data_IF_468877879394
#
_entry.id   IF_468877879394
#
_cell.length_a   1.000
_cell.length_b   1.000
_cell.length_c   1.000
_cell.angle_alpha   90.00
_cell.angle_beta   90.00
_cell.angle_gamma   90.00
#
_symmetry.space_group_name_H-M   'P 1'
#
loop_
_entity.id
_entity.type
_entity.pdbx_description
1 polymer ?
#
# COMPACT_ATOMS: atom_id res chain seq x y z
N UNK A 1 11.30 0.47 -3.87
CA UNK A 1 10.32 0.29 -3.10
C UNK A 1 9.31 -1.06 -3.05
N UNK A 2 9.03 -1.52 -1.75
CA UNK A 2 7.92 -2.64 -1.86
C UNK A 2 6.57 -2.07 -1.33
N UNK A 3 5.31 -3.19 -1.74
CA UNK A 3 3.95 -2.86 -0.82
C UNK A 3 4.72 -4.12 0.49
N UNK A 4 4.56 -4.07 1.93
CA UNK A 4 4.80 -5.19 2.82
C UNK A 4 3.60 -5.51 2.61
N UNK A 5 3.41 -7.05 3.05
CA UNK A 5 2.70 -7.85 3.28
C UNK A 5 1.51 -7.01 4.12
N UNK A 6 0.03 -7.20 3.82
CA UNK A 6 -0.64 -6.71 4.39
C UNK A 6 -1.08 -7.05 5.84
N UNK A 7 -0.37 -8.77 6.60
CA UNK A 7 -0.42 -8.77 7.45
C UNK A 7 0.68 -8.12 8.54
N UNK A 8 1.46 -7.66 8.16
CA UNK A 8 2.87 -6.87 8.91
C UNK A 8 2.12 -5.27 9.23
N UNK A 9 1.64 -4.96 8.51
CA UNK A 9 0.94 -3.21 8.90
C UNK A 9 1.10 -3.15 10.35
N UNK A 10 -0.06 -3.65 11.17
CA UNK A 10 -0.16 -3.29 12.29
C UNK A 10 1.11 -3.21 13.27
N UNK A 11 2.40 -3.77 12.57
CA UNK A 11 3.00 -4.24 13.37
C UNK A 11 4.76 -3.58 12.72
N UNK A 12 4.22 -2.93 11.66
CA UNK A 12 5.36 -2.56 11.25
C UNK A 12 5.99 -1.36 12.04
N UNK A 13 7.35 -1.02 12.07
CA UNK A 13 7.99 0.02 12.42
C UNK A 13 7.68 1.41 11.73
N UNK A 14 7.64 2.50 12.39
CA UNK A 14 7.19 4.04 12.40
C UNK A 14 7.66 4.22 11.14
N UNK A 15 9.00 4.28 10.76
CA UNK A 15 9.59 4.25 9.30
C UNK A 15 9.40 3.42 8.05
N UNK A 16 8.51 2.36 8.49
CA UNK A 16 8.13 1.51 7.44
C UNK A 16 7.13 1.80 7.16
N UNK A 17 5.76 2.19 8.24
CA UNK A 17 4.60 2.18 8.17
C UNK A 17 4.37 3.85 7.17
N UNK A 18 5.52 4.81 7.82
CA UNK A 18 5.28 6.06 6.64
C UNK A 18 5.93 5.75 5.60
N UNK A 19 6.58 4.76 5.06
CA UNK A 19 7.28 4.95 4.09
C UNK A 19 6.37 4.04 2.96
N UNK A 20 5.62 3.19 3.65
CA UNK A 20 4.19 2.41 3.17
C UNK A 20 3.30 2.98 3.01
N UNK A 21 3.03 4.42 3.39
CA UNK A 21 1.67 5.37 3.02
C UNK A 21 2.31 6.03 1.71
N UNK A 22 3.79 6.67 1.54
CA UNK A 22 4.45 7.34 0.82
C UNK A 22 4.17 6.43 -0.78
N UNK A 23 4.86 4.93 -0.74
CA UNK A 23 4.74 4.10 -1.33
C UNK A 23 3.41 3.90 -2.05
N UNK A 24 2.28 4.03 -1.67
CA UNK A 24 0.73 3.40 -2.31
C UNK A 24 0.67 4.88 -2.65
N UNK A 25 1.18 6.14 -1.96
CA UNK A 25 0.63 7.46 -2.73
C UNK A 25 1.01 7.38 -3.96
N UNK A 26 2.28 7.11 -4.19
CA UNK A 26 3.02 7.13 -5.47
C UNK A 26 2.59 6.05 -6.17
N UNK A 27 2.40 5.07 -6.06
CA UNK A 27 1.61 4.17 -6.96
C UNK A 27 0.40 4.27 -7.55
N UNK A 28 -0.41 4.88 -6.56
CA UNK A 28 -1.77 5.77 -6.67
C UNK A 28 -1.29 6.44 -7.71
N UNK A 29 -0.25 7.61 -7.89
CA UNK A 29 -0.49 8.89 -8.33
C UNK A 29 0.47 8.62 -9.78
N UNK A 30 1.65 9.59 -10.07
CA UNK A 30 2.36 9.41 -11.12
C UNK A 30 3.24 7.95 -11.14
N UNK A 31 3.47 7.54 -10.00
CA UNK A 31 3.58 6.10 -10.29
C UNK A 31 3.00 5.47 -10.86
N UNK A 32 1.70 5.28 -11.36
CA UNK A 32 0.58 3.93 -11.79
C UNK A 32 1.28 4.04 -13.31
N UNK A 33 1.57 2.65 -13.11
CA UNK A 33 1.57 2.00 -14.34
C UNK A 33 3.08 2.08 -14.80
N UNK A 34 4.05 2.43 -14.01
CA UNK A 34 5.68 2.74 -14.43
C UNK A 34 5.93 1.26 -13.72
N UNK A 35 7.06 0.52 -14.38
CA UNK A 35 7.87 -0.73 -14.19
C UNK A 35 8.53 -0.55 -12.48
N UNK A 36 8.12 -1.57 -12.13
CA UNK A 36 8.99 -1.50 -10.82
C UNK A 36 8.96 -2.75 -10.12
N UNK A 37 10.30 -3.28 -10.11
CA UNK A 37 10.53 -4.83 -10.28
C UNK A 37 9.82 -5.58 -9.49
N UNK A 38 9.32 -5.17 -8.17
CA UNK A 38 8.99 -5.86 -6.68
C UNK A 38 7.03 -5.63 -6.25
N UNK A 39 6.84 -4.56 -7.43
CA UNK A 39 5.13 -4.25 -7.27
C UNK A 39 4.56 -4.27 -8.51
N UNK A 40 5.37 -4.50 -9.83
CA UNK A 40 4.54 -4.63 -10.81
C UNK A 40 3.10 -5.15 -11.02
N UNK A 41 3.10 -7.03 -10.07
CA UNK A 41 1.72 -6.96 -9.82
C UNK A 41 0.75 -6.00 -9.65
N UNK A 42 0.87 -4.78 -9.23
CA UNK A 42 -0.19 -4.13 -8.46
C UNK A 42 -0.82 -3.75 -9.36
N UNK A 43 -0.50 -3.33 -10.77
CA UNK A 43 -1.01 -3.04 -11.83
C UNK A 43 -2.03 -3.83 -12.97
N UNK A 44 -1.73 -5.34 -12.42
CA UNK A 44 -2.31 -5.90 -13.30
C UNK A 44 -3.82 -6.43 -12.16
N UNK A 45 -3.98 -5.13 -11.58
CA UNK A 45 -5.43 -5.56 -10.58
C UNK A 45 -6.19 -4.55 -10.88
N UNK A 46 -7.38 -4.45 -10.50
CA UNK A 46 -8.31 -3.31 -10.60
C UNK A 46 -7.40 -2.35 -9.64
N UNK A 47 -7.35 -0.69 -10.01
CA UNK A 47 -6.80 0.06 -9.12
C UNK A 47 -7.41 0.36 -7.52
N UNK A 48 -9.03 0.10 -7.29
CA UNK A 48 -9.20 0.04 -6.50
C UNK A 48 -9.20 -1.13 -5.26
N UNK A 49 -7.91 -2.22 -5.70
CA UNK A 49 -7.74 -2.98 -4.68
C UNK A 49 -6.18 -2.09 -4.17
N UNK A 50 -5.73 -1.57 -4.85
CA UNK A 50 -4.62 -0.58 -4.19
C UNK A 50 -5.04 0.46 -3.00
N UNK A 51 -6.06 1.18 -3.42
CA UNK A 51 -6.56 2.26 -2.58
C UNK A 51 -7.57 1.25 -1.26
N UNK A 52 -7.84 -0.01 -1.28
CA UNK A 52 -7.91 -0.56 0.03
C UNK A 52 -6.86 -1.31 0.81
N UNK A 53 -6.12 -1.21 -0.07
CA UNK A 53 -4.42 -1.83 1.02
C UNK A 53 -4.11 -0.20 1.38
N UNK A 54 -3.76 0.64 0.67
CA UNK A 54 -3.84 1.89 1.22
C UNK A 54 -4.59 2.26 2.71
N UNK A 55 -5.82 2.08 2.48
CA UNK A 55 -6.83 2.19 3.64
C UNK A 55 -6.17 1.15 5.17
N UNK A 56 -5.44 0.51 4.90
CA UNK A 56 -5.02 -0.57 5.64
C UNK A 56 -4.07 0.43 6.35
N UNK A 57 -3.16 0.83 5.58
CA UNK A 57 -2.26 1.72 6.02
C UNK A 57 -2.69 3.10 6.86
N UNK A 58 -3.19 4.05 5.76
CA UNK A 58 -3.92 4.93 6.53
C UNK A 58 -4.65 5.04 8.19
N UNK A 59 -5.52 3.82 8.21
CA UNK A 59 -6.21 3.75 9.22
C UNK A 59 -5.15 2.96 10.68
N UNK A 60 -4.33 2.44 9.89
CA UNK A 60 -3.03 2.11 10.95
C UNK A 60 -2.24 3.26 11.18
N UNK A 61 -2.11 4.61 10.49
CA UNK A 61 -1.41 5.59 10.75
C UNK A 61 -2.43 6.34 11.78
N UNK A 62 -3.66 6.17 11.71
CA UNK A 62 -5.18 7.36 12.42
C UNK A 62 -4.34 6.74 13.63
N UNK A 63 -4.35 5.11 13.56
CA UNK A 63 -5.01 4.46 14.96
C UNK A 63 -3.32 4.96 15.57
N UNK A 64 -2.61 4.85 15.32
CA UNK A 64 -1.19 5.13 16.11
C UNK A 64 -0.87 7.11 16.08
N UNK A 65 -1.65 7.70 15.81
CA UNK A 65 -2.22 9.41 15.95
C UNK A 65 -1.44 10.02 14.88
N UNK A 66 -1.40 9.19 14.01
CA UNK A 66 -1.28 10.10 12.76
C UNK A 66 -2.11 11.08 12.06
N UNK A 67 -1.72 11.65 11.33
CA UNK A 67 -2.94 12.54 10.42
C UNK A 67 -2.49 12.61 9.44
N UNK A 68 -3.33 11.42 8.11
CA UNK A 68 -2.68 11.62 6.91
C UNK A 68 -3.52 12.23 6.28
N UNK A 69 -3.61 13.50 5.20
CA UNK A 69 -4.26 14.16 4.44
C UNK A 69 -5.61 13.66 4.07
N UNK A 70 -6.94 14.18 4.58
CA UNK A 70 -8.50 13.25 4.26
C UNK A 70 -8.21 12.99 2.51
N UNK A 71 -7.97 13.85 1.59
CA UNK A 71 -7.95 13.02 0.53
C UNK A 71 -7.47 11.38 0.15
N UNK A 72 -6.89 11.13 0.88
CA UNK A 72 -5.65 9.76 0.29
C UNK A 72 -7.13 9.01 1.07
N UNK A 73 -8.20 9.08 1.63
CA UNK A 73 -9.52 8.08 1.69
C UNK A 73 -10.23 8.22 0.67
N UNK A 74 -10.27 8.91 -0.74
CA UNK A 74 -11.08 9.24 -1.91
C UNK A 74 -10.22 7.80 -2.52
N UNK A 75 -11.36 6.60 -3.32
CA UNK A 75 -9.84 5.74 -3.96
C UNK A 75 -9.76 6.97 -5.71
N UNK A 76 -10.26 7.62 -5.89
CA UNK A 76 -9.93 8.32 -7.18
C UNK A 76 -8.96 9.50 -7.12
N UNK A 77 -8.36 9.80 -5.81
CA UNK A 77 -7.25 11.00 -5.51
C UNK A 77 -6.22 10.21 -5.71
N UNK A 78 -5.18 11.39 -6.63
CA UNK A 78 -3.61 10.55 -7.35
C UNK A 78 -3.18 11.55 -6.68
N UNK A 79 -3.07 12.42 -5.52
CA UNK A 79 -2.39 13.31 -4.87
C UNK A 79 -2.55 14.64 -5.55
N UNK A 80 -2.34 15.92 -5.44
CA UNK A 80 -2.40 17.44 -5.50
C UNK A 80 -2.35 17.75 -7.31
N UNK A 81 -0.98 17.08 -7.89
CA UNK A 81 -0.86 17.35 -9.25
C UNK A 81 -1.71 16.92 -10.32
N UNK A 82 -2.51 15.73 -9.78
CA UNK A 82 -3.17 15.06 -11.06
C UNK A 82 -4.88 14.95 -10.63
N UNK A 83 -5.53 15.04 -11.66
CA UNK A 83 -6.95 15.54 -11.94
C UNK A 83 -7.02 13.70 -11.10
N UNK A 84 -9.21 13.60 -10.38
CA UNK A 84 -9.29 12.28 -9.64
C UNK A 84 -9.55 11.70 -10.92
N UNK A 85 -9.16 10.26 -10.93
CA UNK A 85 -9.37 9.55 -11.66
C UNK A 85 -11.02 8.65 -11.59
N UNK A 86 -11.79 9.08 -12.34
CA UNK A 86 -12.93 8.46 -11.86
C UNK A 86 -13.43 7.21 -12.87
N UNK A 87 -12.52 6.34 -13.24
CA UNK A 87 -12.43 4.96 -13.63
C UNK A 87 -12.31 4.15 -12.39
N UNK A 88 -12.16 4.71 -11.32
CA UNK A 88 -12.00 3.94 -9.91
C UNK A 88 -12.95 3.61 -9.43
N UNK A 89 -13.63 1.91 -10.26
CA UNK A 89 -14.66 1.69 -9.42
C UNK A 89 -14.38 0.91 -8.00
N UNK A 90 -15.57 1.17 -7.65
CA UNK A 90 -15.64 -0.09 -6.43
C UNK A 90 -15.38 -1.32 -6.81
N UNK A 91 -14.66 -2.91 -5.64
CA UNK A 91 -14.47 -3.82 -5.97
C UNK A 91 -14.57 -4.44 -4.53
N UNK A 92 -15.20 -5.68 -4.38
CA UNK A 92 -15.10 -6.49 -3.33
C UNK A 92 -13.97 -6.63 -2.89
N UNK A 93 -13.84 -6.51 -1.08
CA UNK A 93 -12.62 -6.51 -0.40
C UNK A 93 -12.73 -8.37 -0.74
N UNK A 94 -11.08 -8.61 -0.50
CA UNK A 94 -10.52 -9.86 -0.29
C UNK A 94 -9.54 -9.81 0.44
N UNK A 95 -9.40 -11.34 0.59
CA UNK A 95 -8.17 -11.78 1.59
C UNK A 95 -7.49 -12.86 1.07
N UNK A 96 -6.32 -12.61 1.13
CA UNK A 96 -5.43 -11.83 1.29
C UNK A 96 -5.91 -10.03 0.09
N UNK A 97 -5.46 -8.92 -0.06
CA UNK A 97 -6.23 -8.02 -0.86
C UNK A 97 -5.88 -8.18 -2.06
N UNK A 98 -4.50 -8.13 -1.91
CA UNK A 98 -3.24 -9.05 -3.22
C UNK A 98 -3.08 -10.33 -3.12
N UNK A 99 -3.75 -11.38 -4.11
CA UNK A 99 -3.42 -12.77 -3.76
C UNK A 99 -1.85 -12.97 -3.99
N UNK A 100 -0.98 -12.22 -4.07
CA UNK A 100 0.74 -12.00 -4.37
C UNK A 100 0.75 -12.05 -2.73
N UNK A 101 -0.08 -11.16 -2.19
CA UNK A 101 0.03 -11.04 -0.56
C UNK A 101 -0.61 -12.89 0.59
N UNK A 102 0.78 -13.46 -0.79
CA UNK A 102 0.41 -15.11 -0.10
C UNK A 102 2.01 -15.48 1.00
N UNK A 103 1.77 -16.46 1.78
CA UNK A 103 2.77 -16.84 2.72
C UNK A 103 4.11 -16.37 2.46
N UNK A 104 4.73 -17.33 1.31
CA UNK A 104 5.96 -16.55 0.87
C UNK A 104 6.25 -15.41 0.63
N UNK A 105 5.47 -14.73 0.46
CA UNK A 105 5.45 -13.18 0.28
C UNK A 105 5.57 -12.18 1.56
N UNK A 106 4.46 -12.96 2.03
CA UNK A 106 5.05 -13.11 4.00
C UNK A 106 6.89 -13.03 4.66
N UNK A 107 7.38 -14.22 4.12
CA UNK A 107 8.71 -14.87 4.50
C UNK A 107 9.50 -13.82 3.68
N UNK A 108 9.07 -13.50 2.50
CA UNK A 108 10.48 -12.60 1.94
C UNK A 108 10.19 -11.17 2.60
N UNK A 109 8.95 -10.70 3.04
CA UNK A 109 8.98 -9.51 3.72
C UNK A 109 9.53 -9.60 5.49
N UNK A 110 9.15 -10.81 6.02
CA UNK A 110 10.02 -11.04 6.88
C UNK A 110 11.87 -11.08 6.79
N UNK A 111 11.77 -11.63 6.16
CA UNK A 111 13.41 -11.47 5.75
C UNK A 111 14.49 -10.50 5.15
N UNK A 112 13.40 -9.30 4.62
CA UNK A 112 13.66 -8.22 4.57
C UNK A 112 13.66 -7.20 5.38
N UNK A 113 12.75 -7.26 6.84
CA UNK A 113 13.17 -7.01 7.80
C UNK A 113 14.18 -7.17 8.50
N UNK A 114 14.38 -8.50 8.61
CA UNK A 114 15.64 -8.88 9.17
C UNK A 114 16.66 -8.32 8.87
N UNK A 115 17.01 -8.44 7.56
CA UNK A 115 18.45 -8.03 6.90
C UNK A 115 18.42 -6.14 7.02
N UNK A 116 17.82 -5.68 7.75
CA UNK A 116 17.64 -4.25 7.98
C UNK A 116 17.56 -4.02 9.41
N UNK A 117 17.77 -5.18 10.73
CA UNK A 117 17.82 -5.07 11.70
C UNK A 117 16.42 -4.88 12.43
N UNK A 118 15.81 -5.17 11.53
CA UNK A 118 13.92 -5.02 11.96
C UNK A 118 13.50 -6.54 12.39
N UNK A 119 12.77 -6.94 13.99
CA UNK A 119 12.38 -8.29 14.36
C UNK A 119 11.08 -7.77 14.22
N UNK A 120 10.14 -8.24 14.10
CA UNK A 120 8.25 -8.35 14.23
C UNK A 120 7.80 -9.30 14.93
#
# INVERSE_FOLDING_TARGET
MRLWHEALIPALPRQQLLGQHREAAALRGLGWGKKHATVDYVFTHPPYKLFQYHQLVLDEMTRRGYRPAPEWYDPAYRGKNLPLEPSVQAVPLTTPIFPEHDEAYLEECLVNLHSKGIYL
#
